data_IF_377816930039
#
_entry.id   IF_377816930039
#
_cell.length_a   1.000
_cell.length_b   1.000
_cell.length_c   1.000
_cell.angle_alpha   90.00
_cell.angle_beta   90.00
_cell.angle_gamma   90.00
#
_symmetry.space_group_name_H-M   'P 1'
#
loop_
_entity.id
_entity.type
_entity.pdbx_description
1 polymer ?
#
# COMPACT_ATOMS: atom_id res chain seq x y z
N UNK A 1 -1.64 15.25 16.26
CA UNK A 1 -2.59 14.45 15.74
C UNK A 1 -1.37 13.44 15.20
N UNK A 2 -1.01 12.15 15.64
CA UNK A 2 0.18 11.34 14.49
C UNK A 2 -0.95 11.04 13.25
N UNK A 3 -0.32 11.18 12.54
CA UNK A 3 -1.01 10.63 11.00
C UNK A 3 -1.05 8.79 10.88
N UNK A 4 -2.44 8.47 10.86
CA UNK A 4 -2.55 6.96 10.35
C UNK A 4 -2.27 6.66 9.34
N UNK A 5 -1.75 7.50 7.86
CA UNK A 5 -2.03 6.91 6.90
C UNK A 5 -0.87 7.03 6.53
N UNK A 6 -0.47 5.89 5.24
CA UNK A 6 0.61 5.68 4.50
C UNK A 6 -0.11 6.52 3.01
N UNK A 7 0.84 6.78 2.80
CA UNK A 7 1.47 7.59 0.91
C UNK A 7 1.99 6.52 0.42
N UNK A 8 1.99 6.55 -0.60
CA UNK A 8 2.36 5.83 -1.86
C UNK A 8 2.35 6.36 -2.86
N UNK A 9 3.32 6.11 -4.04
CA UNK A 9 3.34 6.08 -5.35
C UNK A 9 4.00 4.98 -6.55
N UNK A 10 2.93 4.18 -7.11
CA UNK A 10 3.65 3.05 -7.91
C UNK A 10 3.50 3.50 -9.58
N UNK A 11 4.79 3.24 -9.72
CA UNK A 11 4.87 3.27 -11.40
C UNK A 11 4.88 1.99 -12.40
N UNK A 12 3.43 2.28 -13.16
CA UNK A 12 2.80 1.29 -13.93
C UNK A 12 3.71 1.04 -15.59
N UNK A 13 4.87 0.40 -16.29
CA UNK A 13 4.76 0.23 -16.99
C UNK A 13 3.41 0.24 -18.48
N UNK A 14 3.31 1.22 -19.37
CA UNK A 14 2.61 1.72 -19.93
C UNK A 14 2.33 1.15 -20.93
N UNK A 15 0.99 -0.27 -20.78
CA UNK A 15 0.32 -0.87 -21.70
C UNK A 15 -0.88 -0.19 -21.66
N UNK A 16 -1.00 0.32 -22.78
CA UNK A 16 -2.62 0.87 -23.25
C UNK A 16 -3.96 1.92 -22.42
N UNK A 17 -4.28 1.84 -22.48
CA UNK A 17 -5.25 3.39 -22.06
C UNK A 17 -5.68 3.09 -20.62
N UNK A 18 -6.57 1.56 -20.79
CA UNK A 18 -7.64 1.31 -19.09
C UNK A 18 -6.34 1.01 -18.30
N UNK A 19 -5.93 1.67 -17.19
CA UNK A 19 -5.32 0.89 -16.21
C UNK A 19 -5.79 1.21 -14.57
N UNK A 20 -5.76 0.02 -14.10
CA UNK A 20 -6.36 -0.02 -13.04
C UNK A 20 -5.37 -0.68 -11.71
N UNK A 21 -4.61 0.46 -11.00
CA UNK A 21 -4.10 -0.21 -10.03
C UNK A 21 -4.77 0.27 -8.42
N UNK A 22 -4.87 -1.51 -8.04
CA UNK A 22 -5.01 -1.24 -6.33
C UNK A 22 -4.23 -2.30 -5.84
N UNK A 23 -4.43 -1.58 -4.59
CA UNK A 23 -3.71 -1.58 -3.39
C UNK A 23 -4.35 -2.65 -2.52
N UNK A 24 -3.95 -4.08 -2.18
CA UNK A 24 -4.35 -4.47 -1.15
C UNK A 24 -3.49 -4.98 -0.21
N UNK A 25 -4.25 -4.75 1.26
CA UNK A 25 -4.06 -4.09 2.73
C UNK A 25 -4.50 -5.35 3.77
N UNK A 26 -3.69 -5.93 4.11
CA UNK A 26 -4.21 -6.40 5.59
C UNK A 26 -2.89 -5.98 6.87
N UNK A 27 -3.89 -6.54 7.96
CA UNK A 27 -3.45 -5.97 9.32
C UNK A 27 -3.22 -7.48 10.19
N UNK A 28 -3.98 -8.30 9.59
CA UNK A 28 -4.03 -9.59 10.25
C UNK A 28 -3.27 -10.72 9.67
N UNK A 29 -2.14 -10.63 9.20
CA UNK A 29 -1.36 -11.59 8.31
C UNK A 29 -2.08 -11.97 7.67
N UNK A 30 -3.41 -11.53 6.77
CA UNK A 30 -4.29 -12.03 5.34
C UNK A 30 -5.05 -12.73 5.85
N UNK A 31 -5.81 -12.69 6.92
CA UNK A 31 -6.90 -13.21 7.11
C UNK A 31 -8.38 -12.52 7.16
N UNK A 32 -7.98 -11.06 6.65
CA UNK A 32 -9.04 -10.21 6.47
C UNK A 32 -8.01 -9.44 5.93
N UNK A 33 -8.51 -8.94 3.85
CA UNK A 33 -7.81 -7.78 3.51
C UNK A 33 -9.27 -6.61 3.09
N UNK A 34 -8.15 -5.36 2.41
CA UNK A 34 -9.41 -4.49 1.78
C UNK A 34 -8.55 -3.66 0.76
N UNK A 35 -9.24 -3.85 -0.30
CA UNK A 35 -8.46 -3.01 -1.12
C UNK A 35 -9.00 -1.64 -1.54
N UNK A 36 -7.54 -0.61 -1.87
CA UNK A 36 -8.37 0.80 -2.01
C UNK A 36 -7.23 1.03 -3.71
N UNK A 37 -7.91 1.51 -4.55
CA UNK A 37 -7.46 2.57 -6.07
C UNK A 37 -6.86 3.21 -6.00
N UNK A 38 -5.43 3.25 -6.25
CA UNK A 38 -4.51 4.24 -6.68
C UNK A 38 -4.86 5.43 -7.90
N UNK A 39 -4.79 6.65 -7.59
CA UNK A 39 -5.18 7.42 -8.77
C UNK A 39 -3.57 8.04 -9.60
N UNK A 40 -4.25 7.92 -10.97
CA UNK A 40 -3.72 8.00 -12.04
C UNK A 40 -2.87 9.70 -11.46
N UNK A 41 -1.65 10.14 -11.33
CA UNK A 41 -0.72 11.27 -11.65
C UNK A 41 -0.89 11.93 -12.66
N UNK A 42 -1.54 13.16 -12.96
CA UNK A 42 -1.52 13.75 -14.25
C UNK A 42 0.05 14.07 -14.81
N UNK A 43 0.61 14.22 -16.24
CA UNK A 43 1.67 14.70 -16.15
C UNK A 43 3.18 14.04 -15.81
N UNK A 44 3.01 13.15 -14.99
CA UNK A 44 3.33 12.49 -14.44
C UNK A 44 4.24 11.29 -15.10
N UNK A 45 4.11 10.90 -16.58
CA UNK A 45 4.55 9.61 -17.44
C UNK A 45 6.05 10.36 -17.65
N UNK A 46 7.05 9.45 -17.38
CA UNK A 46 8.41 9.36 -17.95
C UNK A 46 8.75 8.93 -18.88
N UNK A 47 8.49 8.59 -20.36
CA UNK A 47 8.58 8.29 -21.52
C UNK A 47 8.16 6.59 -21.53
N UNK A 48 8.23 5.64 -20.12
CA UNK A 48 7.66 4.54 -20.42
C UNK A 48 6.69 3.87 -19.14
N UNK A 49 6.85 4.61 -17.87
CA UNK A 49 6.17 4.85 -16.93
C UNK A 49 4.52 5.29 -16.29
N UNK A 50 3.66 4.93 -16.48
CA UNK A 50 2.55 5.99 -16.02
C UNK A 50 2.71 6.11 -13.99
N UNK A 51 2.61 6.79 -13.05
CA UNK A 51 2.63 7.08 -11.77
C UNK A 51 0.99 7.19 -11.39
N UNK A 52 1.02 6.43 -10.25
CA UNK A 52 -0.19 6.07 -9.56
C UNK A 52 -0.22 6.74 -8.16
N UNK A 53 -0.57 7.89 -7.31
CA UNK A 53 -0.64 7.53 -5.65
C UNK A 53 -1.52 6.74 -5.57
N UNK A 54 -1.25 6.33 -4.03
CA UNK A 54 -2.49 5.99 -3.24
C UNK A 54 -2.42 6.41 -1.63
N UNK A 55 -3.39 6.08 -0.96
CA UNK A 55 -3.29 6.65 0.54
C UNK A 55 -4.16 5.36 1.10
N UNK A 56 -3.47 4.84 2.39
CA UNK A 56 -3.89 3.58 3.08
C UNK A 56 -4.20 3.94 4.69
N UNK A 57 -5.53 3.75 4.82
CA UNK A 57 -6.17 4.59 6.20
C UNK A 57 -6.08 3.90 7.52
N UNK A 58 -4.84 3.43 8.24
CA UNK A 58 -5.13 2.53 8.96
C UNK A 58 -5.75 2.89 10.02
N UNK A 59 -6.82 1.73 10.84
CA UNK A 59 -7.23 1.69 11.85
C UNK A 59 -6.60 1.87 12.93
N UNK A 60 -6.53 2.31 13.92
CA UNK A 60 -5.62 2.29 14.54
C UNK A 60 -6.03 1.01 15.79
N UNK A 61 -7.13 1.11 16.38
CA UNK A 61 -7.82 0.65 16.87
C UNK A 61 -7.53 -1.10 17.07
N UNK A 62 -7.48 -1.29 15.83
CA UNK A 62 -6.96 -2.49 15.57
C UNK A 62 -5.70 -3.15 15.18
N UNK A 63 -4.74 -2.19 15.75
CA UNK A 63 -2.68 -2.76 15.40
C UNK A 63 -2.66 -1.94 16.47
N UNK A 64 -1.78 -3.00 17.22
CA UNK A 64 -1.34 -3.17 18.30
C UNK A 64 0.43 -3.06 18.09
N UNK A 65 1.47 -3.04 18.76
CA UNK A 65 2.72 -3.56 18.85
C UNK A 65 2.88 -4.94 18.64
N UNK A 66 3.89 -4.97 17.42
CA UNK A 66 3.92 -6.79 17.22
C UNK A 66 2.87 -7.01 15.84
N UNK A 67 2.18 -6.19 15.31
CA UNK A 67 1.42 -6.03 14.42
C UNK A 67 1.90 -6.07 13.10
N UNK A 68 1.68 -6.76 11.99
CA UNK A 68 2.10 -6.69 10.77
C UNK A 68 1.48 -6.18 9.95
N UNK A 69 1.85 -4.48 9.58
CA UNK A 69 0.65 -4.38 8.16
C UNK A 69 1.55 -4.25 7.14
N UNK A 70 0.91 -5.37 6.44
CA UNK A 70 1.44 -5.87 5.11
C UNK A 70 0.74 -5.20 3.92
N UNK A 71 1.22 -4.77 2.92
CA UNK A 71 -0.14 -4.53 1.37
C UNK A 71 0.78 -5.20 0.37
N UNK A 72 0.62 -5.25 -1.10
CA UNK A 72 0.56 -5.60 -2.27
C UNK A 72 -0.11 -4.67 -3.27
N UNK A 73 0.45 -4.73 -4.29
CA UNK A 73 0.10 -4.15 -5.50
C UNK A 73 -0.78 -4.71 -6.84
N UNK A 74 -1.64 -4.28 -7.15
CA UNK A 74 -2.66 -4.90 -8.46
C UNK A 74 -2.73 -4.37 -9.26
N UNK A 75 -2.23 -4.95 -10.44
CA UNK A 75 -3.00 -4.08 -12.04
C UNK A 75 -3.55 -4.67 -12.50
N UNK A 76 -4.87 -4.28 -12.74
CA UNK A 76 -6.21 -4.87 -13.36
C UNK A 76 -5.79 -4.34 -14.87
N UNK A 77 -6.01 -5.42 -15.89
CA UNK A 77 -5.79 -4.95 -17.26
C UNK A 77 -6.92 -4.74 -17.91
N UNK A 78 -7.51 -4.51 -18.92
CA UNK A 78 -8.80 -4.48 -19.59
C UNK A 78 -9.51 -5.32 -19.68
N UNK A 79 -8.76 -7.07 -19.53
CA UNK A 79 -9.11 -7.87 -20.30
C UNK A 79 -9.81 -8.67 -18.89
N UNK A 80 -9.65 -8.01 -17.54
CA UNK A 80 -9.64 -8.55 -16.25
C UNK A 80 -8.74 -9.29 -15.53
N UNK A 81 -7.78 -9.82 -16.39
CA UNK A 81 -6.36 -10.00 -15.33
C UNK A 81 -5.45 -9.20 -14.59
N UNK A 82 -5.33 -10.26 -13.58
CA UNK A 82 -4.77 -9.34 -12.33
C UNK A 82 -2.84 -10.03 -12.46
N UNK A 83 -2.18 -8.31 -12.42
CA UNK A 83 -1.05 -9.10 -12.24
C UNK A 83 -0.08 -8.06 -11.07
N UNK A 84 0.55 -9.30 -10.16
CA UNK A 84 0.62 -8.70 -8.69
C UNK A 84 2.04 -8.33 -8.43
N UNK A 85 2.48 -7.48 -7.85
CA UNK A 85 3.56 -7.13 -6.92
C UNK A 85 3.48 -7.29 -5.98
N UNK A 86 3.73 -8.53 -5.24
CA UNK A 86 4.15 -8.79 -3.77
C UNK A 86 5.31 -9.21 -3.39
N UNK A 87 6.29 -8.51 -3.95
CA UNK A 87 7.40 -8.19 -3.56
C UNK A 87 8.40 -9.60 -3.14
N UNK A 88 7.82 -10.52 -4.30
CA UNK A 88 8.11 -11.81 -4.42
C UNK A 88 8.28 -12.78 -3.10
N UNK A 89 6.38 -12.59 -3.25
CA UNK A 89 5.69 -13.60 -1.81
C UNK A 89 5.83 -13.07 0.01
N UNK A 90 6.89 -11.92 0.09
CA UNK A 90 7.10 -11.27 0.70
C UNK A 90 6.09 -9.87 1.40
N UNK A 91 5.41 -9.52 0.10
CA UNK A 91 4.71 -8.17 0.73
C UNK A 91 5.50 -6.88 0.66
N UNK A 92 5.07 -6.02 1.07
CA UNK A 92 5.49 -4.83 1.49
C UNK A 92 4.70 -4.68 2.95
N UNK A 93 5.87 -4.67 4.02
CA UNK A 93 5.86 -4.63 5.48
C UNK A 93 6.18 -3.24 6.04
N UNK A 94 5.08 -3.03 6.74
CA UNK A 94 5.71 -2.49 8.46
C UNK A 94 5.39 -2.51 9.46
N UNK A 95 6.27 -2.50 10.44
CA UNK A 95 6.82 -3.06 11.25
C UNK A 95 5.73 -2.06 12.78
N UNK A 96 4.79 -2.36 13.54
CA UNK A 96 3.95 -1.62 14.23
C UNK A 96 5.46 -1.33 16.05
N UNK A 97 5.57 -0.53 15.87
CA UNK A 97 6.14 -0.77 17.36
C UNK A 97 5.81 0.28 17.91
N UNK A 98 5.79 -0.03 19.66
CA UNK A 98 5.40 0.61 20.69
C UNK A 98 6.22 1.82 20.98
N UNK A 99 5.67 3.30 21.54
CA UNK A 99 6.82 4.53 21.31
C UNK A 99 6.59 4.20 22.66
N UNK A 100 8.22 3.39 23.47
CA UNK A 100 8.44 3.88 24.55
C UNK A 100 8.52 5.07 24.80
N UNK A 101 8.03 5.37 25.83
CA UNK A 101 7.90 6.80 26.38
C UNK A 101 9.57 6.72 27.15
N UNK A 102 10.74 7.66 26.85
CA UNK A 102 11.91 7.39 27.39
C UNK A 102 11.58 7.33 28.76
N UNK A 103 11.91 6.15 29.71
CA UNK A 103 11.44 6.23 31.25
C UNK A 103 12.49 7.78 31.92
N UNK A 104 11.27 8.20 32.31
CA UNK A 104 12.03 9.64 32.43
C UNK A 104 12.21 9.49 34.32
N UNK A 105 13.51 8.50 34.21
CA UNK A 105 14.32 8.50 35.25
C UNK A 105 15.08 9.76 35.15
N UNK A 106 15.42 10.92 35.98
CA UNK A 106 14.98 10.63 37.42
C UNK A 106 14.72 12.47 38.05
#
# INVERSE_FOLDING_TARGET
AIDNRIYGTVKLYSIGLHKQVKIRLTTDNWISSRDSYATYIPDSYDDSYDRFSFTLEIDRDRICAGNNIQFCICYESFNGLEYWDNNNEENYRFNCLSKTIPDGSI
#
